data_IF_173695146127
#
_entry.id   IF_173695146127
#
_cell.length_a   1.000
_cell.length_b   1.000
_cell.length_c   1.000
_cell.angle_alpha   90.00
_cell.angle_beta   90.00
_cell.angle_gamma   90.00
#
_symmetry.space_group_name_H-M   'P 1'
#
loop_
_entity.id
_entity.type
_entity.pdbx_description
1 polymer ?
#
# COMPACT_ATOMS: atom_id res chain seq x y z
N UNK A 1 14.03 5.44 -4.36
CA UNK A 1 13.46 4.61 -3.19
C UNK A 1 13.96 3.30 -3.90
N UNK A 2 14.64 2.04 -3.55
CA UNK A 2 14.77 0.77 -3.92
C UNK A 2 13.15 -0.04 -3.52
N UNK A 3 12.76 -1.25 -4.38
CA UNK A 3 11.79 -1.71 -4.47
C UNK A 3 11.13 -2.42 -3.34
N UNK A 4 12.51 -3.05 -2.04
CA UNK A 4 12.55 -3.26 -0.79
C UNK A 4 11.85 -2.19 -0.08
N UNK A 5 12.20 -0.70 0.14
CA UNK A 5 11.77 0.23 0.53
C UNK A 5 10.63 0.59 0.51
N UNK A 6 9.88 0.12 -0.67
CA UNK A 6 8.23 0.47 -1.43
C UNK A 6 7.67 -0.26 -0.21
N UNK A 7 7.79 -1.95 -0.80
CA UNK A 7 7.43 -2.49 -0.32
C UNK A 7 7.48 -2.84 1.01
N UNK A 8 8.34 -2.03 1.95
CA UNK A 8 8.24 -2.03 3.76
C UNK A 8 7.42 -1.07 4.13
N UNK A 9 7.32 0.22 3.03
CA UNK A 9 6.43 1.55 3.12
C UNK A 9 4.98 0.69 2.98
N UNK A 10 4.90 0.06 1.78
CA UNK A 10 3.25 -0.03 2.09
C UNK A 10 2.73 -1.03 2.77
N UNK A 11 3.52 -1.85 3.60
CA UNK A 11 3.30 -3.08 4.21
C UNK A 11 3.06 -2.43 5.29
N UNK A 12 3.62 -0.94 6.16
CA UNK A 12 3.47 0.21 6.92
C UNK A 12 1.82 0.68 7.04
N UNK A 13 2.10 1.21 5.95
CA UNK A 13 0.94 1.81 5.32
C UNK A 13 -0.47 0.83 5.42
N UNK A 14 -0.31 -0.09 5.40
CA UNK A 14 -1.19 -1.44 5.32
C UNK A 14 -1.98 -2.03 7.00
N UNK A 15 -0.65 -1.60 7.77
CA UNK A 15 -0.99 -2.35 8.99
C UNK A 15 -1.82 -0.95 9.49
N UNK A 16 -1.25 0.08 9.26
CA UNK A 16 -2.53 1.72 9.49
C UNK A 16 -3.56 1.71 9.13
N UNK A 17 -3.89 1.20 8.19
CA UNK A 17 -5.20 1.34 7.19
C UNK A 17 -5.70 0.48 7.81
N UNK A 18 -5.14 -0.71 8.11
CA UNK A 18 -6.09 -2.03 8.93
C UNK A 18 -5.98 -1.85 10.70
N UNK A 19 -5.77 -1.18 11.25
CA UNK A 19 -5.71 -0.61 12.60
C UNK A 19 -7.24 0.57 12.83
N UNK A 20 -6.70 1.28 11.68
CA UNK A 20 -7.85 2.60 11.77
C UNK A 20 -8.89 2.31 10.81
N UNK A 21 -9.34 1.09 10.26
CA UNK A 21 -10.95 0.65 9.94
C UNK A 21 -10.94 -0.22 11.10
N UNK A 22 -11.89 0.30 11.74
CA UNK A 22 -13.25 -0.63 12.86
C UNK A 22 -14.57 -0.95 12.19
N UNK A 23 -14.24 -2.16 12.37
CA UNK A 23 -15.75 -2.77 11.34
C UNK A 23 -17.19 -2.45 12.13
N UNK A 24 -17.27 -1.91 13.18
CA UNK A 24 -18.33 -0.89 14.12
C UNK A 24 -18.09 1.10 13.10
N UNK A 25 -17.53 0.99 12.05
CA UNK A 25 -17.19 2.03 11.81
C UNK A 25 -17.51 2.27 10.59
N UNK A 26 -18.65 2.80 10.23
CA UNK A 26 -18.47 2.93 8.90
C UNK A 26 -18.08 4.31 7.77
N UNK A 27 -17.77 4.99 8.61
CA UNK A 27 -17.16 6.81 7.71
C UNK A 27 -15.57 6.12 7.44
N UNK A 28 -14.71 6.39 6.62
CA UNK A 28 -13.80 6.57 5.89
C UNK A 28 -12.99 7.88 6.91
N UNK A 29 -12.33 7.27 7.20
CA UNK A 29 -11.30 8.44 8.22
C UNK A 29 -10.43 9.18 7.31
N UNK A 30 -9.90 10.53 7.37
CA UNK A 30 -9.22 11.25 6.55
C UNK A 30 -7.42 10.70 6.38
N UNK A 31 -7.52 10.00 7.64
CA UNK A 31 -5.91 9.35 7.76
C UNK A 31 -5.78 7.95 6.70
N UNK A 32 -7.02 7.59 6.60
CA UNK A 32 -7.14 6.02 5.96
C UNK A 32 -6.96 6.50 4.86
N UNK A 33 -7.59 7.40 4.02
CA UNK A 33 -7.32 7.89 2.27
C UNK A 33 -5.95 8.41 2.28
N UNK A 34 -5.18 8.76 3.62
CA UNK A 34 -4.00 9.46 3.45
C UNK A 34 -3.24 8.26 3.05
N UNK A 35 -2.85 7.22 3.63
CA UNK A 35 -2.45 6.43 3.24
C UNK A 35 -2.58 5.33 2.09
N UNK A 36 -4.11 5.35 2.29
CA UNK A 36 -4.14 4.98 0.40
C UNK A 36 -3.36 5.45 -0.68
N UNK A 37 -3.61 7.00 -0.53
CA UNK A 37 -3.45 7.99 -1.64
C UNK A 37 -1.48 7.46 -1.95
N UNK A 38 -0.93 7.74 -0.31
CA UNK A 38 0.32 7.26 -0.03
C UNK A 38 0.84 5.78 -0.73
N UNK A 39 -0.11 5.08 -0.53
CA UNK A 39 0.33 3.40 -1.55
C UNK A 39 0.87 3.59 -3.07
N UNK A 40 -0.96 4.42 -3.91
CA UNK A 40 -1.55 4.24 -5.11
C UNK A 40 0.45 5.56 -5.45
N UNK A 41 0.55 6.40 -5.10
CA UNK A 41 2.21 6.96 -5.25
C UNK A 41 3.12 6.06 -5.04
N UNK A 42 3.17 5.21 -4.18
CA UNK A 42 4.57 4.16 -4.17
C UNK A 42 4.60 3.25 -5.33
N UNK A 43 2.81 2.79 -5.61
CA UNK A 43 2.72 2.31 -6.46
C UNK A 43 3.79 2.72 -8.08
N UNK A 44 3.37 3.92 -8.41
CA UNK A 44 3.47 4.36 -9.29
C UNK A 44 4.84 4.75 -9.75
N UNK A 45 5.88 4.46 -8.12
CA UNK A 45 7.69 4.84 -8.55
C UNK A 45 8.17 3.14 -8.01
N UNK A 46 7.27 2.31 -8.05
CA UNK A 46 7.77 1.14 -8.10
C UNK A 46 8.50 0.66 -9.46
N UNK A 47 9.69 -0.04 -9.14
CA UNK A 47 10.69 -0.63 -10.04
C UNK A 47 9.69 -1.68 -10.62
N UNK A 48 9.02 -2.49 -10.43
CA UNK A 48 7.66 -3.33 -10.48
C UNK A 48 8.55 -4.81 -10.92
N UNK A 49 8.65 -5.37 -10.02
CA UNK A 49 9.55 -7.05 -10.59
C UNK A 49 8.61 -8.19 -10.38
N UNK A 50 8.19 -8.50 -10.98
CA UNK A 50 6.56 -9.64 -11.42
C UNK A 50 7.71 -10.61 -11.20
N UNK A 51 6.76 -11.68 -10.59
CA UNK A 51 6.89 -13.04 -10.63
C UNK A 51 5.54 -13.56 -10.31
N UNK A 52 5.18 -14.21 -10.91
CA UNK A 52 3.91 -15.34 -11.13
C UNK A 52 2.42 -14.04 -11.43
N UNK A 53 2.99 -13.13 -12.02
CA UNK A 53 1.86 -12.53 -12.38
C UNK A 53 1.63 -11.26 -11.63
N UNK A 54 2.74 -11.04 -10.57
CA UNK A 54 2.57 -10.07 -9.73
C UNK A 54 3.91 -9.37 -9.20
N UNK A 55 3.64 -8.09 -9.18
CA UNK A 55 5.03 -7.12 -8.16
C UNK A 55 4.84 -7.87 -6.93
N UNK A 56 6.32 -8.30 -6.70
CA UNK A 56 6.72 -8.68 -5.62
C UNK A 56 7.10 -7.40 -4.39
N UNK A 57 6.90 -6.48 -5.00
CA UNK A 57 7.09 -5.16 -4.29
C UNK A 57 5.80 -4.15 -3.65
N UNK A 58 5.50 -4.27 -4.57
CA UNK A 58 4.06 -3.44 -4.96
C UNK A 58 2.99 -3.92 -4.75
N UNK A 59 2.47 -5.26 -5.18
CA UNK A 59 1.50 -6.41 -5.47
C UNK A 59 0.60 -6.00 -6.39
N UNK A 60 1.16 -5.26 -7.52
CA UNK A 60 -0.06 -4.59 -8.44
C UNK A 60 0.20 -5.90 -9.15
N UNK A 61 -0.88 -6.16 -10.17
CA UNK A 61 -0.75 -7.15 -11.13
C UNK A 61 -0.51 -7.04 -12.53
N UNK A 62 0.14 -7.92 -13.26
CA UNK A 62 0.82 -7.65 -14.36
C UNK A 62 -0.15 -7.51 -15.31
#
# INVERSE_FOLDING_TARGET
MTGEEIRDKINFNNQKIQSLMDPSIFILQPEVQKYMEDNEYLKTICPHKYENGVCIHCGQTE
#
